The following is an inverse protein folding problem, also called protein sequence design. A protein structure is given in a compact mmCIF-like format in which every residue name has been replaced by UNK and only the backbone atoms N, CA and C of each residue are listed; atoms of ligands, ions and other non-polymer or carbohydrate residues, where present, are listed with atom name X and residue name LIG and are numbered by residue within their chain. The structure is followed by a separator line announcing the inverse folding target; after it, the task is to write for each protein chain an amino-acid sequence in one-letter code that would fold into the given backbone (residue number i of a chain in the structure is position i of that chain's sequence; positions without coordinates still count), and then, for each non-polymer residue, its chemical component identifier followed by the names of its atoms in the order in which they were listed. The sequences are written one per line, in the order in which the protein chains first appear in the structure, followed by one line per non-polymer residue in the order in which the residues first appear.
data_IF_313099137219
#
_entry.id   IF_313099137219
#
_cell.length_a   1.000
_cell.length_b   1.000
_cell.length_c   1.000
_cell.angle_alpha   90.00
_cell.angle_beta   90.00
_cell.angle_gamma   90.00
#
_symmetry.space_group_name_H-M   'P 1'
#
loop_
_entity.id
_entity.type
_entity.pdbx_description
1 polymer ?
#
# COMPACT_ATOMS: atom_id res chain seq x y z
N UNK A 1 -16.97 -10.80 -0.56
CA UNK A 1 -16.00 -11.29 -1.41
C UNK A 1 -15.13 -11.14 -1.90
N UNK A 2 -13.76 -12.25 -1.67
CA UNK A 2 -12.04 -11.58 -1.17
C UNK A 2 -11.55 -11.26 -2.61
N UNK A 3 -10.64 -10.01 -2.60
CA UNK A 3 -10.25 -9.86 -3.29
C UNK A 3 -9.57 -10.74 -3.97
N UNK A 4 -9.48 -11.16 -5.88
CA UNK A 4 -8.98 -11.82 -6.67
C UNK A 4 -7.38 -10.74 -6.96
N UNK A 5 -6.39 -11.44 -7.41
CA UNK A 5 -5.24 -11.16 -7.63
C UNK A 5 -5.22 -9.64 -8.77
N UNK A 6 -5.97 -9.56 -9.59
CA UNK A 6 -6.37 -8.66 -10.67
C UNK A 6 -6.84 -7.53 -9.86
N UNK A 7 -8.06 -7.41 -9.59
CA UNK A 7 -8.57 -7.03 -8.28
C UNK A 7 -7.64 -6.08 -7.42
N UNK A 8 -7.22 -6.77 -6.32
CA UNK A 8 -5.96 -6.43 -5.54
C UNK A 8 -4.62 -5.44 -6.18
N UNK A 9 -4.59 -5.81 -7.60
CA UNK A 9 -3.54 -4.98 -8.76
C UNK A 9 -4.24 -3.90 -8.88
N UNK A 10 -5.44 -3.48 -9.52
CA UNK A 10 -6.23 -2.47 -9.79
C UNK A 10 -6.53 -1.74 -8.06
N UNK A 11 -6.80 -2.06 -7.33
CA UNK A 11 -7.14 -1.19 -6.25
C UNK A 11 -5.80 -0.59 -5.74
N UNK A 12 -4.62 -1.12 -5.60
CA UNK A 12 -3.41 -0.98 -4.94
C UNK A 12 -3.19 -0.09 -5.48
N UNK A 13 -3.26 0.16 -7.25
CA UNK A 13 -2.65 1.46 -8.25
C UNK A 13 -3.65 2.24 -8.03
N UNK A 14 -4.76 2.42 -8.14
CA UNK A 14 -5.98 3.18 -7.88
C UNK A 14 -5.68 4.09 -6.30
N UNK A 15 -5.65 3.47 -5.21
CA UNK A 15 -5.52 4.09 -3.90
C UNK A 15 -3.85 4.91 -3.64
N UNK A 16 -2.96 4.04 -4.55
CA UNK A 16 -1.38 4.39 -4.17
C UNK A 16 -0.81 4.88 -6.09
N UNK A 17 -1.23 5.51 -6.61
CA UNK A 17 -0.96 5.83 -7.73
C UNK A 17 0.26 6.53 -8.76
N UNK A 18 1.04 5.88 -9.30
CA UNK A 18 2.69 6.59 -10.06
C UNK A 18 2.16 8.18 -10.10
N UNK A 19 3.20 8.82 -10.56
CA UNK A 19 3.16 9.90 -11.21
C UNK A 19 3.16 9.91 -12.67
N UNK A 20 3.57 8.87 -13.24
CA UNK A 20 3.48 8.28 -14.85
C UNK A 20 3.53 7.16 -14.77
N UNK A 21 2.66 6.55 -15.89
CA UNK A 21 2.82 5.24 -16.63
C UNK A 21 3.68 5.38 -17.75
N UNK A 22 4.03 4.57 -18.52
CA UNK A 22 4.79 4.45 -19.53
C UNK A 22 4.29 3.09 -20.35
N UNK A 23 3.44 2.63 -21.30
CA UNK A 23 4.00 1.31 -21.54
C UNK A 23 5.18 0.98 -22.41
N UNK A 24 5.29 -0.21 -22.73
CA UNK A 24 6.84 -0.88 -22.94
C UNK A 24 6.68 -2.00 -23.64
N UNK A 25 6.24 -2.31 -24.70
CA UNK A 25 5.70 -3.27 -25.22
C UNK A 25 4.50 -3.84 -24.11
N UNK A 26 4.92 -5.33 -24.02
CA UNK A 26 3.75 -6.09 -22.97
C UNK A 26 4.36 -5.74 -21.33
N UNK A 27 5.20 -4.65 -21.58
CA UNK A 27 5.40 -4.42 -19.34
C UNK A 27 5.06 -2.95 -19.67
N UNK A 28 4.71 -2.29 -18.38
CA UNK A 28 4.03 -1.24 -17.86
C UNK A 28 4.89 -0.64 -16.82
N UNK A 29 5.86 0.20 -17.46
CA UNK A 29 6.68 1.16 -16.62
C UNK A 29 6.28 1.94 -15.73
N UNK A 30 6.94 2.39 -14.80
CA UNK A 30 6.17 3.89 -13.83
C UNK A 30 7.42 4.57 -13.37
N UNK A 31 6.88 5.61 -13.23
CA UNK A 31 7.53 7.37 -12.28
C UNK A 31 7.08 7.06 -10.89
N UNK A 32 7.92 7.15 -10.19
CA UNK A 32 7.71 7.35 -9.02
C UNK A 32 7.70 8.23 -8.70
N UNK A 33 8.74 9.50 -9.08
CA UNK A 33 10.00 10.71 -8.31
C UNK A 33 9.98 10.35 -6.96
N UNK A 34 10.28 9.29 -6.78
CA UNK A 34 10.86 8.83 -5.52
C UNK A 34 9.75 8.42 -4.02
N UNK A 35 8.19 8.39 -4.26
CA UNK A 35 7.46 7.58 -3.79
C UNK A 35 7.79 6.67 -3.57
N UNK A 36 8.72 5.23 -3.98
CA UNK A 36 9.16 3.92 -3.67
C UNK A 36 8.72 2.85 -4.88
N UNK A 37 8.98 1.74 -3.96
CA UNK A 37 9.21 0.91 -4.52
C UNK A 37 8.16 0.59 -5.82
N UNK A 38 6.73 0.59 -5.33
CA UNK A 38 5.41 0.31 -5.56
C UNK A 38 5.45 1.31 -6.89
N UNK A 39 5.55 2.16 -6.52
CA UNK A 39 5.31 3.63 -7.67
C UNK A 39 6.22 3.44 -8.47
N UNK A 40 7.67 2.91 -8.44
CA UNK A 40 8.55 2.94 -9.63
C UNK A 40 8.66 1.55 -10.04
N UNK A 41 8.05 0.47 -9.70
CA UNK A 41 8.18 -1.15 -10.08
C UNK A 41 7.73 -1.17 -11.84
N UNK A 42 8.07 -1.70 -12.61
CA UNK A 42 7.74 -2.05 -13.76
C UNK A 42 6.94 -3.67 -13.81
N UNK A 43 5.90 -3.78 -13.94
CA UNK A 43 5.19 -4.65 -14.13
C UNK A 43 4.81 -5.46 -15.55
N UNK A 44 4.63 -6.63 -16.02
CA UNK A 44 4.08 -7.42 -17.21
C UNK A 44 2.42 -7.61 -17.37
N UNK A 45 2.10 -7.09 -18.16
CA UNK A 45 0.61 -7.00 -18.47
C UNK A 45 0.05 -8.31 -19.65
N UNK A 46 1.15 -8.49 -20.33
CA UNK A 46 0.73 -9.04 -21.36
C UNK A 46 2.14 -10.53 -22.10
N UNK A 47 1.87 -11.34 -22.75
CA UNK A 47 2.68 -12.45 -23.27
C UNK A 47 3.48 -11.75 -23.67
N UNK A 48 5.23 -11.81 -22.90
CA UNK A 48 6.48 -11.28 -23.51
C UNK A 48 7.93 -12.27 -23.97
N UNK A 49 8.82 -11.79 -24.66
CA UNK A 49 9.83 -12.37 -25.17
C UNK A 49 10.94 -11.50 -24.69
N UNK A 50 12.17 -12.30 -24.19
CA UNK A 50 13.43 -11.53 -23.76
C UNK A 50 13.71 -10.73 -24.23
N UNK A 51 13.54 -10.28 -25.91
CA UNK A 51 13.75 -8.72 -26.40
C UNK A 51 12.84 -7.48 -25.53
N UNK A 52 11.72 -7.89 -25.71
CA UNK A 52 11.06 -7.12 -24.29
C UNK A 52 11.27 -6.93 -23.08
N UNK A 53 12.02 -7.88 -22.41
CA UNK A 53 12.35 -7.72 -20.75
C UNK A 53 13.90 -6.76 -21.35
N UNK A 54 14.71 -7.01 -22.05
CA UNK A 54 15.62 -6.01 -22.32
C UNK A 54 15.06 -5.03 -22.69
N UNK A 55 14.33 -4.40 -23.66
CA UNK A 55 13.89 -3.30 -24.04
C UNK A 55 13.68 -2.71 -22.56
N UNK A 56 12.55 -3.32 -21.57
CA UNK A 56 12.30 -2.69 -20.67
C UNK A 56 13.27 -2.09 -19.58
N UNK A 57 14.19 -2.73 -19.40
CA UNK A 57 15.72 -2.67 -18.87
C UNK A 57 16.22 -1.64 -19.35
N UNK A 58 16.21 -1.69 -20.52
CA UNK A 58 16.69 -0.50 -21.27
C UNK A 58 16.69 1.17 -20.79
N UNK A 59 15.15 1.03 -20.81
CA UNK A 59 14.09 2.00 -20.89
C UNK A 59 14.36 2.26 -19.29
N UNK A 60 14.42 1.81 -18.44
CA UNK A 60 14.45 2.03 -16.67
C UNK A 60 15.79 2.53 -16.83
N UNK A 61 16.60 2.23 -17.32
CA UNK A 61 18.11 2.74 -17.23
C UNK A 61 19.09 1.90 -15.91
N UNK A 62 19.61 2.89 -15.06
CA UNK A 62 20.21 2.31 -14.50
C UNK A 62 20.27 1.05 -13.00
N UNK A 63 19.06 1.11 -12.72
CA UNK A 63 18.40 0.39 -11.47
C UNK A 63 17.09 -0.12 -11.82
N UNK A 64 17.05 -0.69 -12.81
CA UNK A 64 15.45 -1.72 -13.29
C UNK A 64 14.72 -2.37 -11.73
N UNK A 65 13.45 -2.29 -11.95
CA UNK A 65 12.66 -2.70 -10.97
C UNK A 65 11.68 -3.00 -11.55
N UNK A 66 11.58 -4.14 -11.47
CA UNK A 66 10.25 -5.41 -11.53
C UNK A 66 9.64 -5.45 -10.16
N UNK A 67 8.33 -5.61 -10.27
CA UNK A 67 7.39 -6.00 -9.43
C UNK A 67 6.61 -7.20 -10.25
N UNK A 68 6.63 -8.77 -9.49
CA UNK A 68 6.35 -9.96 -9.53
C UNK A 68 5.19 -10.29 -9.13
N UNK A 69 3.94 -10.28 -9.29
CA UNK A 69 3.00 -10.99 -8.66
C UNK A 69 2.64 -12.50 -9.05
N UNK A 70 1.63 -12.60 -8.25
CA UNK A 70 1.24 -14.31 -8.33
C UNK A 70 1.20 -14.18 -9.97
N UNK A 71 1.52 -15.68 -10.59
CA UNK A 71 1.59 -15.64 -12.21
C UNK A 71 2.33 -15.08 -12.81
N UNK A 72 3.68 -14.06 -12.23
CA UNK A 72 4.69 -13.60 -13.21
C UNK A 72 5.96 -14.55 -13.01
N UNK A 73 5.41 -15.75 -12.73
CA UNK A 73 6.75 -16.80 -12.71
C UNK A 73 7.98 -17.02 -13.53
N UNK A 74 7.72 -16.99 -15.50
CA UNK A 74 8.48 -17.27 -15.92
C UNK A 74 9.35 -15.61 -16.12
N UNK A 75 8.91 -14.53 -15.06
CA UNK A 75 9.52 -13.28 -15.27
C UNK A 75 10.62 -13.45 -14.40
N UNK A 76 9.44 -14.28 -13.28
CA UNK A 76 10.60 -14.19 -12.32
C UNK A 76 12.01 -14.36 -11.89
N UNK A 77 11.88 -16.10 -13.35
CA UNK A 77 12.96 -17.21 -13.06
C UNK A 77 13.89 -15.98 -14.70
N UNK A 78 13.54 -15.33 -15.51
CA UNK A 78 14.38 -14.78 -16.36
C UNK A 78 14.99 -13.48 -15.74
N UNK A 79 14.44 -12.86 -14.62
CA UNK A 79 15.13 -12.03 -14.08
C UNK A 79 16.17 -12.54 -13.00
N UNK A 80 15.86 -13.51 -12.27
CA UNK A 80 17.14 -14.45 -11.75
C UNK A 80 18.26 -14.80 -12.32
N UNK A 81 17.70 -15.64 -13.72
CA UNK A 81 18.91 -15.57 -14.47
C UNK A 81 19.57 -14.30 -15.01
N UNK A 82 19.40 -13.54 -14.64
CA UNK A 82 20.03 -12.38 -15.24
C UNK A 82 20.49 -11.44 -13.94
N UNK A 83 20.10 -11.99 -12.83
CA UNK A 83 21.08 -11.97 -11.47
C UNK A 83 20.45 -10.66 -10.58
N UNK A 84 19.08 -10.26 -11.03
CA UNK A 84 18.17 -9.93 -9.74
C UNK A 84 17.84 -10.60 -8.44
N UNK A 85 17.83 -9.71 -7.32
CA UNK A 85 17.88 -10.57 -6.19
C UNK A 85 16.44 -10.06 -6.46
N UNK A 86 15.95 -11.08 -5.01
CA UNK A 86 14.22 -10.56 -4.52
C UNK A 86 14.64 -9.65 -3.22
N UNK A 87 13.65 -8.57 -3.18
CA UNK A 87 13.69 -7.98 -2.41
C UNK A 87 12.25 -7.71 -1.59
N UNK A 88 12.04 -7.16 -0.54
CA UNK A 88 10.66 -6.73 0.16
C UNK A 88 9.59 -7.77 -0.26
N UNK A 89 9.78 -9.18 0.19
CA UNK A 89 8.41 -9.83 -0.21
C UNK A 89 7.53 -9.06 0.99
N UNK A 90 5.83 -9.17 0.18
CA UNK A 90 5.00 -8.45 0.85
C UNK A 90 3.89 -8.80 0.74
N UNK A 91 2.83 -9.20 1.85
CA UNK A 91 2.06 -9.79 2.10
C UNK A 91 0.25 -8.99 1.82
N UNK A 92 -0.73 -9.03 0.89
CA UNK A 92 -1.79 -8.53 1.13
C UNK A 92 -2.79 -8.95 2.00
N UNK A 93 -3.27 -8.24 3.06
CA UNK A 93 -4.60 -8.68 3.49
C UNK A 93 -5.64 -7.55 3.35
N UNK A 94 -6.85 -8.06 3.46
CA UNK A 94 -8.17 -7.87 3.28
C UNK A 94 -8.84 -8.41 4.50
N UNK A 95 -10.28 -7.82 4.98
CA UNK A 95 -11.38 -7.56 5.78
C UNK A 95 -12.78 -7.29 5.38
N UNK A 96 -13.77 -7.76 5.54
CA UNK A 96 -15.19 -7.01 5.36
C UNK A 96 -14.95 -5.85 6.00
N UNK A 97 -15.47 -4.86 5.74
CA UNK A 97 -15.46 -3.42 6.73
C UNK A 97 -15.98 -3.47 8.10
N UNK A 98 -17.37 -4.26 7.83
CA UNK A 98 -18.30 -4.76 9.00
C UNK A 98 -17.13 -5.14 10.16
N UNK A 99 -16.88 -6.27 9.93
CA UNK A 99 -15.73 -6.91 10.45
C UNK A 99 -14.43 -6.03 10.77
N UNK A 100 -13.96 -5.50 10.36
CA UNK A 100 -13.21 -4.41 10.80
C UNK A 100 -13.52 -3.74 11.94
N UNK A 101 -14.82 -2.80 11.85
CA UNK A 101 -15.46 -2.12 12.49
C UNK A 101 -15.73 -2.80 14.04
N UNK A 102 -15.99 -3.63 14.02
CA UNK A 102 -16.52 -4.75 15.18
C UNK A 102 -17.23 -3.41 16.30
N UNK A 103 -16.41 -3.23 17.34
CA UNK A 103 -17.15 -1.89 18.42
C UNK A 103 -16.84 -0.63 18.34
N UNK A 104 -15.70 -0.55 16.75
CA UNK A 104 -15.31 0.99 16.60
C UNK A 104 -13.90 1.17 17.48
N UNK A 105 -13.62 2.30 17.07
CA UNK A 105 -11.91 2.46 17.65
C UNK A 105 -12.98 3.61 19.03
N UNK A 106 -11.66 3.83 19.98
CA UNK A 106 -12.33 3.94 21.06
C UNK A 106 -12.49 5.61 21.28
N UNK A 107 -13.84 5.79 22.00
CA UNK A 107 -13.91 7.82 22.20
C UNK A 107 -12.71 8.44 21.66
N UNK A 108 -12.55 9.29 20.88
CA UNK A 108 -11.78 10.28 20.92
C UNK A 108 -10.62 10.11 20.74
N UNK A 109 -10.13 8.76 20.21
CA UNK A 109 -9.06 8.24 19.60
C UNK A 109 -8.87 8.74 18.47
N UNK A 110 -9.64 9.30 17.21
CA UNK A 110 -9.19 8.87 15.89
C UNK A 110 -10.24 9.99 15.35
N UNK A 111 -9.60 10.67 13.85
CA UNK A 111 -10.22 12.22 13.22
C UNK A 111 -9.74 11.79 12.02
N UNK A 112 -10.63 11.23 11.16
CA UNK A 112 -11.11 11.22 9.89
C UNK A 112 -10.41 13.06 9.15
N UNK A 113 -10.53 12.88 8.10
CA UNK A 113 -10.09 14.09 7.62
C UNK A 113 -9.20 14.33 6.40
N UNK A 114 -9.10 15.35 5.19
CA UNK A 114 -9.03 15.85 4.42
C UNK A 114 -8.70 16.82 4.10
N UNK A 115 -7.35 17.58 3.61
CA UNK A 115 -6.32 17.23 3.53
C UNK A 115 -5.58 17.11 4.99
N UNK A 116 -4.24 16.28 4.94
CA UNK A 116 -3.38 16.32 6.12
C UNK A 116 -2.84 17.43 6.55
N UNK A 117 -3.21 17.54 7.54
CA UNK A 117 -2.92 18.28 9.07
C UNK A 117 -1.09 18.54 9.49
N UNK A 118 -0.93 19.74 9.29
CA UNK A 118 0.75 19.76 9.51
C UNK A 118 1.19 18.30 10.64
N UNK A 119 0.70 18.23 11.96
CA UNK A 119 1.04 17.47 12.78
C UNK A 119 1.08 15.27 12.24
N UNK A 120 -0.24 15.30 11.03
CA UNK A 120 -0.11 14.07 10.52
C UNK A 120 1.36 13.85 9.41
N UNK A 121 1.77 15.48 8.64
CA UNK A 121 2.85 15.09 7.79
C UNK A 121 3.73 15.22 8.88
N UNK A 122 4.27 16.09 9.96
CA UNK A 122 5.67 15.43 11.10
C UNK A 122 5.69 14.37 11.48
N UNK A 123 4.67 13.77 11.54
CA UNK A 123 4.59 12.06 12.27
C UNK A 123 5.02 10.65 10.53
N UNK A 124 4.68 11.50 9.80
CA UNK A 124 4.58 10.51 8.68
C UNK A 124 6.72 11.08 7.87
N UNK A 125 7.15 12.50 8.40
CA UNK A 125 8.42 12.71 8.01
C UNK A 125 9.10 12.45 9.19
N UNK A 126 8.73 12.18 10.72
CA UNK A 126 9.68 10.85 11.41
C UNK A 126 9.68 9.56 11.31
N UNK A 127 8.98 9.21 10.20
CA UNK A 127 8.81 7.82 10.25
C UNK A 127 9.24 7.89 8.45
N UNK A 128 10.10 8.74 8.16
CA UNK A 128 10.88 8.72 6.69
C UNK A 128 9.66 8.31 5.59
N UNK A 129 8.85 8.57 5.76
CA UNK A 129 7.38 9.13 4.87
C UNK A 129 7.18 10.49 3.97
N UNK A 130 8.24 11.05 3.48
CA UNK A 130 8.17 12.51 3.40
C UNK A 130 7.66 13.10 2.04
N UNK A 131 7.96 14.24 1.43
CA UNK A 131 7.00 14.82 0.26
C UNK A 131 6.90 14.36 -1.02
N UNK A 132 7.30 13.10 -1.33
CA UNK A 132 7.16 12.50 -2.54
C UNK A 132 5.98 11.36 -2.43
N UNK A 133 5.76 10.43 -0.98
CA UNK A 133 4.84 10.16 -0.11
C UNK A 133 3.45 10.41 -0.65
N UNK A 134 3.58 11.87 -0.06
CA UNK A 134 2.77 12.95 0.29
C UNK A 134 1.95 13.34 -1.31
N UNK A 135 2.49 13.39 -2.14
CA UNK A 135 2.04 13.86 -3.50
C UNK A 135 1.30 12.38 -4.39
N UNK A 136 1.80 11.33 -3.75
CA UNK A 136 1.27 10.19 -4.13
C UNK A 136 -0.38 10.47 -3.69
N UNK A 137 -0.62 10.60 -1.95
CA UNK A 137 -1.66 10.49 -1.52
C UNK A 137 -2.62 11.73 -1.95
N UNK A 138 -2.01 13.13 -2.59
CA UNK A 138 -2.40 14.03 -3.40
C UNK A 138 -3.00 13.59 -4.40
N UNK A 139 -2.88 12.60 -5.25
CA UNK A 139 -2.62 12.31 -7.05
C UNK A 139 -3.93 10.95 -6.64
N UNK A 140 -3.91 10.67 -5.57
CA UNK A 140 -5.36 9.86 -5.77
C UNK A 140 -6.50 10.38 -5.65
N UNK A 141 -7.30 10.03 -6.78
CA UNK A 141 -9.06 10.21 -7.30
C UNK A 141 -9.47 9.29 -6.20
N UNK A 142 -11.14 10.67 -6.24
CA UNK A 142 -12.08 9.73 -5.54
C UNK A 142 -11.81 9.87 -3.72
N UNK A 143 -12.45 9.44 -3.20
CA UNK A 143 -12.87 8.96 -1.65
C UNK A 143 -11.69 8.93 -1.01
N UNK A 144 -11.01 9.74 -0.53
CA UNK A 144 -9.41 9.65 0.65
C UNK A 144 -9.22 10.30 2.06
N UNK A 145 -9.05 9.95 2.33
CA UNK A 145 -8.76 10.35 4.04
C UNK A 145 -7.96 10.34 4.69
N UNK A 146 -7.27 10.80 5.86
CA UNK A 146 -6.47 10.60 6.82
C UNK A 146 -7.05 10.57 7.99
N UNK A 147 -6.58 9.34 8.46
CA UNK A 147 -6.93 8.97 10.18
C UNK A 147 -5.59 9.86 10.78
N UNK A 148 -5.79 10.60 11.76
CA UNK A 148 -4.87 10.98 12.72
C UNK A 148 -5.54 10.39 14.14
N UNK A 149 -4.76 9.38 14.84
CA UNK A 149 -4.85 8.97 15.60
C UNK A 149 -4.52 9.89 16.78
N UNK A 150 -4.74 9.35 18.19
CA UNK A 150 -5.08 10.23 19.71
C UNK A 150 -4.66 9.19 20.74
N UNK A 151 -3.62 9.64 21.41
CA UNK A 151 -3.42 8.99 22.42
C UNK A 151 -2.97 9.77 23.88
N UNK A 152 -3.54 9.20 25.19
CA UNK A 152 -2.92 10.58 25.89
C UNK A 152 -2.59 12.34 25.57
N UNK A 153 -4.11 12.79 25.14
CA UNK A 153 -3.95 13.92 24.94
C UNK A 153 -3.21 14.12 23.81
N UNK A 154 -1.92 13.48 23.20
CA UNK A 154 -1.31 13.55 22.00
C UNK A 154 -1.42 12.83 20.50
N UNK A 155 -1.59 13.39 19.93
CA UNK A 155 -0.87 12.50 18.09
C UNK A 155 -0.11 11.40 18.27
N UNK A 156 -0.43 10.31 18.04
CA UNK A 156 -0.37 9.09 18.58
C UNK A 156 0.24 8.42 17.19
N UNK A 157 -0.78 8.68 16.07
CA UNK A 157 -0.35 8.11 14.59
C UNK A 157 -0.91 8.68 14.12
N UNK A 158 -0.39 7.96 12.59
CA UNK A 158 -1.32 8.70 11.55
C UNK A 158 -1.44 7.73 10.01
N UNK A 159 -2.42 7.49 9.42
CA UNK A 159 -2.36 6.43 8.58
C UNK A 159 -3.34 7.25 7.41
N UNK A 160 -3.40 7.03 5.96
CA UNK A 160 -3.69 6.99 4.35
C UNK A 160 -4.82 5.65 4.69
N UNK A 161 -6.03 6.29 3.65
CA UNK A 161 -7.11 5.61 3.23
C UNK A 161 -7.75 6.05 2.24
N UNK A 162 -7.87 5.18 1.16
CA UNK A 162 -8.54 5.59 -0.03
C UNK A 162 -9.58 4.66 -0.88
N UNK A 163 -10.54 4.83 -1.36
CA UNK A 163 -11.65 4.05 -1.90
C UNK A 163 -11.57 3.90 -3.06
N UNK A 164 -11.50 2.57 -3.86
CA UNK A 164 -11.67 2.66 -5.52
C UNK A 164 -12.71 1.48 -5.64
N UNK A 165 -14.05 1.72 -6.52
CA UNK A 165 -15.33 1.22 -6.41
C UNK A 165 -15.62 0.61 -5.06
N UNK A 166 -16.05 -0.43 -4.70
CA UNK A 166 -16.62 -1.01 -3.45
C UNK A 166 -15.25 -1.62 -2.58
N UNK A 167 -13.88 -1.17 -2.91
CA UNK A 167 -12.69 -1.65 -2.12
C UNK A 167 -11.93 -0.24 -1.50
N UNK A 168 -11.66 -0.69 -0.15
CA UNK A 168 -10.64 0.48 0.44
C UNK A 168 -9.34 -0.07 0.03
N UNK A 169 -8.36 0.65 0.40
CA UNK A 169 -6.88 0.06 1.03
C UNK A 169 -6.58 1.36 1.91
N UNK A 170 -5.79 0.39 3.10
CA UNK A 170 -4.98 1.59 4.17
C UNK A 170 -3.28 1.52 3.94
N UNK A 171 -2.94 2.48 3.51
CA UNK A 171 -2.20 2.93 3.37
C UNK A 171 -0.71 3.44 4.71
N UNK A 172 0.36 3.75 4.57
CA UNK A 172 1.69 4.62 5.40
C UNK A 172 0.70 4.73 6.97
N UNK A 173 0.30 3.39 7.70
CA UNK A 173 0.18 3.62 8.71
C UNK A 173 0.70 3.83 9.79
N UNK A 174 1.10 4.65 10.22
CA UNK A 174 2.27 5.05 11.51
C UNK A 174 1.91 5.18 12.79
N UNK A 175 2.61 4.93 13.81
CA UNK A 175 2.70 5.11 15.25
C UNK A 175 3.54 5.46 15.92
N UNK A 176 3.66 6.66 16.52
CA UNK A 176 4.82 7.58 17.52
C UNK A 176 5.42 6.42 18.33
N UNK A 177 6.98 5.87 18.14
CA UNK A 177 7.30 4.99 18.62
C UNK A 177 6.94 4.90 20.44
N UNK A 178 7.41 5.99 20.97
CA UNK A 178 7.08 6.48 22.44
C UNK A 178 5.38 6.14 23.05
N UNK A 179 4.51 5.90 21.97
CA UNK A 179 3.16 5.90 21.89
C UNK A 179 2.29 4.41 21.59
N UNK A 180 3.57 3.58 20.92
CA UNK A 180 3.07 2.08 20.29
C UNK A 180 2.87 1.53 21.59
N UNK A 181 1.93 0.00 21.49
CA UNK A 181 1.45 -0.86 22.44
C UNK A 181 0.39 -0.69 23.27
N UNK A 182 -0.34 1.17 22.48
CA UNK A 182 -1.69 1.25 23.46
C UNK A 182 -3.10 1.56 22.49
N UNK A 183 -2.98 0.72 21.77
CA UNK A 183 -4.22 0.17 20.87
C UNK A 183 -4.41 0.95 19.74
N UNK A 184 -3.29 2.33 20.02
CA UNK A 184 -3.58 3.41 18.44
C UNK A 184 -3.64 3.40 17.03
N UNK A 185 -3.05 1.84 16.60
CA UNK A 185 -2.97 1.64 15.43
C UNK A 185 -4.33 0.67 14.92
N UNK A 186 -4.78 -0.15 16.20
CA UNK A 186 -6.31 -0.60 15.96
C UNK A 186 -6.82 0.07 16.07
N UNK A 187 -7.12 1.40 16.67
CA UNK A 187 -8.50 1.99 16.65
C UNK A 187 -8.33 3.16 15.23
N UNK A 188 -6.96 3.26 14.76
CA UNK A 188 -7.16 3.61 13.18
C UNK A 188 -7.33 3.13 12.37
N UNK A 189 -7.27 1.71 12.42
CA UNK A 189 -7.70 0.56 11.67
C UNK A 189 -9.24 0.95 11.51
N UNK A 190 -9.72 0.51 12.42
CA UNK A 190 -11.42 0.82 12.74
C UNK A 190 -12.13 1.58 12.16
N UNK A 191 -11.47 2.92 12.35
CA UNK A 191 -11.72 4.30 11.98
C UNK A 191 -11.27 4.26 10.60
N UNK A 192 -10.28 3.66 10.21
CA UNK A 192 -10.35 3.14 8.57
C UNK A 192 -11.35 2.86 7.57
N UNK A 193 -12.09 1.77 8.61
CA UNK A 193 -12.63 0.77 8.28
C UNK A 193 -14.36 1.49 7.99
N UNK A 194 -14.59 2.17 8.94
CA UNK A 194 -15.53 2.72 9.34
C UNK A 194 -15.81 4.10 8.75
N UNK A 195 -14.67 4.50 8.10
CA UNK A 195 -14.59 5.56 6.73
C UNK A 195 -15.01 5.30 5.88
N UNK A 196 -14.39 4.01 5.31
CA UNK A 196 -14.81 3.52 4.08
C UNK A 196 -15.45 3.03 3.77
N UNK A 197 -16.54 2.36 4.79
CA UNK A 197 -17.81 1.80 4.93
C UNK A 197 -18.82 2.74 4.45
N UNK A 198 -18.41 4.10 5.03
CA UNK A 198 -19.40 5.30 4.80
C UNK A 198 -19.40 6.17 3.51
N UNK A 199 -18.48 5.80 2.37
CA UNK A 199 -17.81 5.87 1.27
C UNK A 199 -18.60 4.63 0.62
N UNK A 200 -18.80 3.42 0.80
CA UNK A 200 -19.44 2.29 0.08
C UNK A 200 -18.75 1.62 0.09
N UNK A 201 -17.48 1.33 0.88
CA UNK A 201 -16.11 0.07 0.47
C UNK A 201 -17.31 -1.04 0.95
N UNK A 202 -17.00 -2.33 0.82
CA UNK A 202 -17.54 -3.34 1.67
C UNK A 202 -15.79 -4.12 2.17
N UNK A 203 -15.21 -3.95 1.50
CA UNK A 203 -13.95 -4.33 1.92
C UNK A 203 -13.18 -3.60 2.34
N UNK A 204 -11.71 -3.49 3.23
CA UNK A 204 -10.44 -2.70 3.37
C UNK A 204 -9.41 -3.79 3.36
N UNK A 205 -8.24 -3.46 2.50
CA UNK A 205 -7.15 -3.97 2.34
C UNK A 205 -6.08 -3.47 2.84
N UNK A 206 -5.01 -4.02 3.11
CA UNK A 206 -3.35 -3.24 3.03
C UNK A 206 -2.52 -4.56 3.15
N UNK A 207 -1.22 -3.66 2.39
CA UNK A 207 0.13 -4.14 2.11
C UNK A 207 0.99 -4.09 3.35
N UNK A 208 1.84 -5.67 3.16
CA UNK A 208 2.92 -5.28 4.22
C UNK A 208 4.10 -5.92 3.77
N UNK A 209 5.20 -5.74 4.49
CA UNK A 209 6.48 -6.48 3.90
C UNK A 209 6.41 -7.83 5.26
N UNK A 210 6.83 -8.82 4.40
CA UNK A 210 7.11 -9.80 5.33
C UNK A 210 7.29 -9.82 6.47
N UNK A 211 8.54 -9.12 6.54
CA UNK A 211 9.08 -8.75 7.43
C UNK A 211 9.07 -8.08 9.08
N UNK A 212 7.65 -7.13 8.43
CA UNK A 212 7.26 -6.73 9.52
C UNK A 212 5.93 -7.20 10.35
N UNK A 213 6.82 -8.13 11.28
CA UNK A 213 6.04 -9.37 12.12
C UNK A 213 5.38 -8.60 12.52
N UNK A 214 5.33 -7.45 13.58
CA UNK A 214 4.06 -6.78 14.13
C UNK A 214 3.46 -6.54 13.84
N UNK A 215 3.17 -5.80 12.88
CA UNK A 215 2.10 -5.24 11.96
C UNK A 215 1.12 -6.23 11.52
N UNK A 216 1.58 -7.40 11.20
CA UNK A 216 1.08 -8.75 10.10
C UNK A 216 0.13 -9.43 11.98
N UNK A 217 1.16 -9.34 12.81
CA UNK A 217 0.69 -9.96 14.15
C UNK A 217 -0.37 -9.40 14.38
N UNK A 218 -0.79 -7.75 14.18
CA UNK A 218 -2.30 -7.25 14.21
C UNK A 218 -2.95 -7.08 13.51
N UNK A 219 -2.73 -7.41 12.26
CA UNK A 219 -3.48 -7.25 11.02
C UNK A 219 -4.31 -8.76 11.07
N UNK A 220 -3.84 -9.93 11.47
CA UNK A 220 -4.04 -11.30 12.03
C UNK A 220 -5.20 -11.30 13.45
N UNK A 221 -5.04 -10.32 14.07
CA UNK A 221 -6.11 -10.13 15.18
C UNK A 221 -7.12 -9.67 15.02
N UNK A 222 -7.12 -8.74 14.33
CA UNK A 222 -7.89 -8.15 13.71
C UNK A 222 -8.83 -8.71 12.72
N UNK A 223 -8.77 -10.08 12.08
CA UNK A 223 -9.70 -10.70 11.47
C UNK A 223 -9.03 -10.60 10.01
N UNK A 224 -8.29 -9.96 9.50
CA UNK A 224 -7.71 -9.98 8.05
C UNK A 224 -7.24 -11.23 7.60
N UNK A 225 -7.28 -11.66 6.32
CA UNK A 225 -6.72 -12.44 5.87
C UNK A 225 -5.61 -12.25 4.59
N UNK A 226 -4.91 -13.24 4.33
CA UNK A 226 -4.02 -12.76 3.69
C UNK A 226 -4.55 -12.84 2.01
N UNK A 227 -5.06 -12.45 1.11
CA UNK A 227 -5.73 -12.61 -0.23
C UNK A 227 -4.56 -12.56 -1.68
N UNK A 228 -3.00 -12.32 -1.18
CA UNK A 228 -2.15 -11.86 -2.32
C UNK A 228 -0.62 -11.78 -1.47
N UNK A 229 0.33 -12.06 -2.69
CA UNK A 229 1.71 -11.72 -2.38
C UNK A 229 2.68 -11.36 -3.59
N UNK A 230 3.41 -10.54 -3.11
CA UNK A 230 4.22 -9.93 -4.40
C UNK A 230 5.81 -9.96 -4.13
N UNK A 231 6.60 -9.88 -4.79
CA UNK A 231 7.90 -9.06 -4.51
C UNK A 231 8.71 -8.17 -5.68
N UNK A 232 9.76 -7.53 -5.35
CA UNK A 232 10.40 -7.11 -6.28
C UNK A 232 11.45 -7.81 -6.77
N UNK A 233 11.81 -7.39 -7.85
CA UNK A 233 13.10 -7.96 -8.41
C UNK A 233 14.08 -6.84 -8.41
N UNK A 234 15.52 -6.78 -8.20
CA UNK A 234 16.36 -5.43 -8.19
C UNK A 234 17.41 -6.11 -8.09
N UNK A 235 18.52 -5.32 -8.95
CA UNK A 235 19.97 -5.29 -9.43
C UNK A 235 20.75 -5.04 -8.40
#
# INVERSE_FOLDING_TARGET
MSMDPQTLAEVMEATWPPAMRQPCGPFLLREGKGGGKRVSAATVEAPWQQDDLTRAEAEMGADPLFLIRAGDGALDEALAARGYRVVDPVIAYEAPVVDLIGEGPRRMTTFPHWPPMQIARQIWADAGIGPARLAIMERVEGAKAVILGRANDRASGVAFVACHGQQAMLHALEVVPALRRQGSAQDMLRAAAGWAGAQGADSLGLVVTEANGPARALYARMGMRPVGRYHYRQR
#
